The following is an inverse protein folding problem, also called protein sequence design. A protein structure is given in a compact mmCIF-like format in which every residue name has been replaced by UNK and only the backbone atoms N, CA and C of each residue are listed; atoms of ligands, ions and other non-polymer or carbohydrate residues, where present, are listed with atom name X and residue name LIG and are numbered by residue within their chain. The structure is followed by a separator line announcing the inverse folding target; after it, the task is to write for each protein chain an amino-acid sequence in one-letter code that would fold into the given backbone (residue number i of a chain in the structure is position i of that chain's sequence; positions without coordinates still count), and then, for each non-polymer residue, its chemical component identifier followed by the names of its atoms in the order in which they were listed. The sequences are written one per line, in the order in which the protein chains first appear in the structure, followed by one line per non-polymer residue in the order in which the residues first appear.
data_IF_149557136951
#
_entry.id   IF_149557136951
#
_cell.length_a   1.000
_cell.length_b   1.000
_cell.length_c   1.000
_cell.angle_alpha   90.00
_cell.angle_beta   90.00
_cell.angle_gamma   90.00
#
_symmetry.space_group_name_H-M   'P 1'
#
loop_
_entity.id
_entity.type
_entity.pdbx_description
1 polymer ?
#
# COMPACT_ATOMS: atom_id res chain seq x y z
N UNK A 1 12.00 59.36 44.50
CA UNK A 1 10.78 59.38 43.96
C UNK A 1 11.14 60.91 43.07
N UNK A 2 11.89 60.70 41.67
CA UNK A 2 12.51 62.07 41.02
C UNK A 2 11.99 61.97 39.66
N UNK A 3 11.19 63.14 39.01
CA UNK A 3 10.41 63.30 38.00
C UNK A 3 11.63 63.21 36.73
N UNK A 4 11.84 63.20 35.69
CA UNK A 4 11.84 63.79 34.50
C UNK A 4 11.25 63.08 33.11
N UNK A 5 10.07 64.64 32.89
CA UNK A 5 9.67 64.35 31.29
C UNK A 5 10.42 64.70 30.65
N UNK A 6 10.52 65.01 28.91
CA UNK A 6 11.49 65.24 27.78
C UNK A 6 12.00 64.54 26.53
N UNK A 7 11.71 64.55 25.36
CA UNK A 7 10.90 65.58 24.58
C UNK A 7 11.01 65.17 22.89
N UNK A 8 9.91 65.55 22.35
CA UNK A 8 9.40 65.93 20.68
C UNK A 8 10.64 66.30 20.01
N UNK A 9 11.28 65.93 18.85
CA UNK A 9 11.24 66.46 17.34
C UNK A 9 10.97 65.23 16.62
N UNK A 10 10.01 65.46 15.70
CA UNK A 10 10.11 66.00 14.41
C UNK A 10 10.85 65.80 13.39
N UNK A 11 10.22 65.41 11.76
CA UNK A 11 10.74 64.96 10.52
C UNK A 11 10.25 64.71 9.48
N UNK A 12 9.77 65.49 8.86
CA UNK A 12 9.52 66.06 7.51
C UNK A 12 8.94 64.47 6.59
N UNK A 13 7.47 64.69 6.19
CA UNK A 13 6.83 64.53 4.97
C UNK A 13 7.43 64.38 3.46
N UNK A 14 7.25 63.23 3.05
CA UNK A 14 7.45 63.88 1.21
C UNK A 14 6.01 62.49 0.88
N UNK A 15 5.35 63.24 0.05
CA UNK A 15 4.07 62.73 -0.69
C UNK A 15 4.33 62.11 -2.18
N UNK A 16 3.90 61.14 -2.77
CA UNK A 16 4.13 60.77 -4.04
C UNK A 16 3.40 59.53 -4.48
N UNK A 17 1.90 60.56 -5.35
CA UNK A 17 1.41 59.76 -6.41
C UNK A 17 1.63 58.17 -6.64
N UNK A 18 0.68 57.44 -6.94
CA UNK A 18 0.23 56.98 -7.75
C UNK A 18 0.45 55.11 -7.95
N UNK A 19 -0.08 54.26 -7.88
CA UNK A 19 -0.72 53.47 -9.20
C UNK A 19 -1.87 52.34 -8.72
N UNK A 20 -2.97 52.39 -8.95
CA UNK A 20 -3.59 51.37 -8.83
C UNK A 20 -3.26 50.15 -10.61
N UNK A 21 -2.88 49.35 -9.68
CA UNK A 21 -2.34 48.29 -10.54
C UNK A 21 -3.51 47.11 -10.89
N UNK A 22 -4.39 47.04 -12.06
CA UNK A 22 -4.72 46.26 -12.59
C UNK A 22 -4.97 45.05 -12.21
N UNK A 23 -5.98 44.17 -11.57
CA UNK A 23 -6.12 42.50 -11.22
C UNK A 23 -6.59 42.55 -13.12
N UNK A 24 -5.59 41.82 -13.80
CA UNK A 24 -5.40 41.20 -14.55
C UNK A 24 -6.18 39.75 -13.93
N UNK A 25 -7.32 39.16 -14.92
CA UNK A 25 -7.69 38.39 -14.79
C UNK A 25 -7.04 37.09 -15.59
N UNK A 26 -6.14 36.05 -15.07
CA UNK A 26 -5.57 35.12 -16.25
C UNK A 26 -6.76 34.29 -16.72
N UNK A 27 -7.04 34.04 -17.83
CA UNK A 27 -7.99 33.56 -18.57
C UNK A 27 -7.61 31.90 -18.60
N UNK A 28 -8.85 31.08 -17.59
CA UNK A 28 -8.45 29.89 -18.01
C UNK A 28 -8.50 29.44 -19.03
N UNK A 29 -7.74 29.24 -19.76
CA UNK A 29 -7.92 28.21 -20.98
C UNK A 29 -8.57 26.75 -21.05
N UNK A 30 -9.91 26.55 -21.43
CA UNK A 30 -10.30 25.42 -21.01
C UNK A 30 -9.70 24.37 -22.09
N UNK A 31 -8.48 23.55 -21.86
CA UNK A 31 -8.21 22.80 -22.80
C UNK A 31 -8.91 21.54 -22.32
N UNK A 32 -9.64 20.66 -23.04
CA UNK A 32 -10.41 19.01 -23.33
C UNK A 32 -9.28 18.04 -22.85
N UNK A 33 -9.68 17.57 -22.00
CA UNK A 33 -8.96 15.96 -21.61
C UNK A 33 -9.26 15.41 -22.90
N UNK A 34 -7.79 15.42 -23.71
CA UNK A 34 -6.92 14.28 -24.75
C UNK A 34 -6.42 13.16 -23.57
N UNK A 35 -7.42 11.54 -24.23
CA UNK A 35 -7.03 10.72 -23.45
C UNK A 35 -5.25 10.53 -23.51
N UNK A 36 -4.93 10.99 -22.16
CA UNK A 36 -3.59 10.51 -21.61
C UNK A 36 -3.22 9.14 -21.57
N UNK A 37 -2.49 8.49 -22.81
CA UNK A 37 -1.81 7.33 -22.81
C UNK A 37 -0.60 7.67 -22.20
N UNK A 38 -0.80 7.53 -20.74
CA UNK A 38 0.46 7.59 -19.85
C UNK A 38 1.47 6.41 -20.39
N UNK A 39 2.27 6.05 -21.10
CA UNK A 39 3.46 5.96 -21.38
C UNK A 39 4.56 5.02 -20.28
N UNK A 40 3.73 3.84 -20.05
CA UNK A 40 4.77 3.20 -18.80
C UNK A 40 5.84 3.14 -19.01
N UNK A 41 6.66 3.42 -18.82
CA UNK A 41 7.82 3.62 -18.99
C UNK A 41 8.34 3.13 -17.72
N UNK A 42 8.83 1.53 -17.66
CA UNK A 42 9.30 0.56 -16.59
C UNK A 42 7.90 0.45 -15.30
N UNK A 43 7.52 -1.27 -15.63
CA UNK A 43 7.62 -1.72 -14.36
C UNK A 43 7.01 -3.15 -15.15
N UNK A 44 7.85 -3.98 -14.64
CA UNK A 44 7.80 -5.45 -15.64
C UNK A 44 8.67 -5.36 -16.49
N UNK A 45 9.79 -5.69 -16.47
CA UNK A 45 10.96 -6.16 -17.16
C UNK A 45 10.36 -7.55 -17.73
N UNK A 46 10.75 -6.91 -19.21
CA UNK A 46 10.42 -8.71 -20.33
C UNK A 46 10.85 -9.42 -20.07
N UNK A 47 10.62 -10.77 -19.55
CA UNK A 47 10.42 -12.24 -19.21
C UNK A 47 9.40 -13.07 -19.33
N UNK A 48 8.87 -13.28 -20.23
CA UNK A 48 7.76 -13.96 -20.32
C UNK A 48 7.42 -15.54 -19.80
N UNK A 49 8.56 -15.75 -19.10
CA UNK A 49 8.56 -17.21 -18.21
C UNK A 49 9.19 -16.70 -16.83
N UNK A 50 8.42 -17.44 -15.88
CA UNK A 50 8.27 -17.31 -14.77
C UNK A 50 10.51 -17.52 -13.90
N UNK A 51 10.85 -16.32 -13.25
CA UNK A 51 12.40 -16.39 -13.38
C UNK A 51 12.40 -17.49 -11.91
N UNK A 52 12.96 -19.00 -12.17
CA UNK A 52 13.21 -19.56 -10.68
C UNK A 52 14.08 -19.01 -9.57
N UNK A 53 14.69 -18.46 -9.30
CA UNK A 53 15.11 -17.21 -8.55
C UNK A 53 14.01 -17.08 -7.68
N UNK A 54 13.20 -16.58 -7.68
CA UNK A 54 11.60 -16.41 -7.24
C UNK A 54 10.62 -17.19 -6.33
N UNK A 55 10.92 -18.24 -6.66
CA UNK A 55 10.74 -19.49 -5.16
C UNK A 55 11.09 -19.87 -4.44
N UNK A 56 11.51 -18.98 -3.68
CA UNK A 56 12.64 -18.99 -2.53
C UNK A 56 12.18 -19.26 -1.26
N UNK A 57 13.01 -19.55 -0.31
CA UNK A 57 12.25 -19.67 1.32
C UNK A 57 11.75 -18.15 1.88
N UNK A 58 12.68 -17.26 0.61
CA UNK A 58 12.20 -15.73 1.87
C UNK A 58 11.30 -14.99 0.39
N UNK A 59 11.06 -15.44 -0.71
CA UNK A 59 9.98 -14.85 -1.79
C UNK A 59 8.65 -15.95 -2.07
N UNK A 60 7.67 -14.24 -1.86
CA UNK A 60 6.50 -15.67 -1.89
C UNK A 60 6.04 -16.04 -3.04
N UNK A 61 5.36 -17.01 -3.60
CA UNK A 61 5.10 -17.84 -4.66
C UNK A 61 4.63 -16.38 -5.91
N UNK A 62 5.17 -16.58 -6.97
CA UNK A 62 4.30 -15.78 -8.06
C UNK A 62 3.22 -15.96 -8.59
N UNK A 63 2.07 -16.94 -8.30
CA UNK A 63 1.11 -17.02 -8.13
C UNK A 63 0.18 -16.18 -7.25
N UNK A 64 0.70 -16.11 -6.01
CA UNK A 64 -0.13 -15.10 -5.25
C UNK A 64 0.80 -13.52 -5.37
N UNK A 65 1.34 -13.06 -6.79
CA UNK A 65 1.35 -11.64 -6.95
C UNK A 65 0.40 -11.61 -7.98
N UNK A 66 -0.26 -10.11 -9.00
CA UNK A 66 -1.08 -10.14 -9.91
C UNK A 66 -0.22 -10.69 -10.68
N UNK A 67 -1.33 -11.34 -11.88
CA UNK A 67 -0.66 -11.79 -13.02
C UNK A 67 -0.11 -10.81 -14.04
N UNK A 68 0.97 -11.24 -15.23
CA UNK A 68 1.49 -10.17 -16.07
C UNK A 68 0.33 -9.60 -16.95
N UNK A 69 0.26 -8.61 -17.21
CA UNK A 69 -0.77 -7.98 -18.41
C UNK A 69 -0.08 -7.58 -19.66
N UNK A 70 0.00 -8.90 -21.13
CA UNK A 70 0.49 -8.49 -21.77
C UNK A 70 -0.52 -7.66 -22.45
N UNK A 71 -0.11 -6.21 -22.74
CA UNK A 71 -0.81 -5.82 -23.88
C UNK A 71 -0.05 -5.46 -25.25
N UNK A 72 -0.70 -5.25 -26.14
CA UNK A 72 -0.27 -5.25 -27.60
C UNK A 72 0.64 -3.46 -27.84
N UNK A 73 1.33 -2.93 -27.99
CA UNK A 73 2.41 -1.81 -28.44
C UNK A 73 1.33 -0.97 -29.06
N UNK A 74 1.64 0.36 -29.52
CA UNK A 74 0.45 0.90 -29.31
C UNK A 74 -0.06 1.37 -31.38
N UNK A 75 -1.09 1.21 -31.32
CA UNK A 75 -1.41 0.68 -32.73
C UNK A 75 -1.01 1.33 -33.49
N UNK A 76 -0.08 0.77 -34.44
CA UNK A 76 0.21 1.08 -35.76
C UNK A 76 -0.52 1.58 -36.79
N UNK A 77 0.11 3.00 -37.32
CA UNK A 77 -0.33 3.46 -38.78
C UNK A 77 -0.93 2.40 -39.43
N UNK A 78 -2.44 2.43 -39.79
CA UNK A 78 -2.40 1.65 -40.87
C UNK A 78 -3.27 0.18 -40.31
N UNK A 79 -3.08 -0.38 -39.19
CA UNK A 79 -3.79 -1.58 -38.35
C UNK A 79 -4.89 -1.51 -37.95
N UNK A 80 -6.18 -2.54 -38.39
CA UNK A 80 -7.40 -2.55 -37.99
C UNK A 80 -7.66 -1.73 -36.73
N UNK A 81 -8.62 -1.52 -36.49
CA UNK A 81 -8.96 -0.90 -35.31
C UNK A 81 -9.89 -2.22 -34.71
N UNK A 82 -10.66 -2.92 -35.20
CA UNK A 82 -10.74 -4.05 -35.13
C UNK A 82 -9.91 -5.21 -34.57
N UNK A 83 -9.03 -5.10 -34.83
CA UNK A 83 -7.67 -6.49 -34.81
C UNK A 83 -7.33 -6.00 -33.47
N UNK A 84 -6.56 -4.65 -33.77
CA UNK A 84 -6.40 -4.09 -32.53
C UNK A 84 -6.90 -4.12 -31.26
N UNK A 85 -8.51 -3.53 -30.97
CA UNK A 85 -8.56 -4.36 -29.70
C UNK A 85 -9.31 -5.32 -29.25
N UNK A 86 -9.37 -6.55 -30.37
CA UNK A 86 -9.50 -7.91 -30.09
C UNK A 86 -8.32 -7.85 -29.04
N UNK A 87 -7.06 -7.66 -29.62
CA UNK A 87 -5.36 -7.95 -29.12
C UNK A 87 -5.44 -7.74 -27.83
N UNK A 88 -6.35 -6.48 -27.56
CA UNK A 88 -6.23 -5.70 -26.08
C UNK A 88 -7.29 -6.68 -25.31
N UNK A 89 -8.36 -7.04 -25.82
CA UNK A 89 -9.34 -8.05 -25.36
C UNK A 89 -8.59 -9.01 -24.69
N UNK A 90 -8.04 -10.15 -25.67
CA UNK A 90 -7.75 -11.14 -25.51
C UNK A 90 -5.99 -11.00 -24.51
N UNK A 91 -5.70 -9.79 -24.38
CA UNK A 91 -4.82 -9.89 -23.15
C UNK A 91 -5.49 -9.54 -21.52
N UNK A 92 -6.26 -8.75 -21.92
CA UNK A 92 -6.95 -8.99 -20.22
C UNK A 92 -7.74 -9.94 -20.50
N UNK A 93 -8.50 -11.02 -20.93
CA UNK A 93 -8.83 -12.43 -20.55
C UNK A 93 -8.02 -12.72 -20.51
N UNK A 94 -6.52 -13.26 -20.76
CA UNK A 94 -5.46 -14.11 -20.38
C UNK A 94 -5.29 -13.78 -19.15
N UNK A 95 -5.34 -12.69 -18.72
CA UNK A 95 -4.59 -11.84 -17.01
C UNK A 95 -5.72 -12.41 -16.13
N UNK A 96 -6.94 -12.17 -16.38
CA UNK A 96 -8.14 -12.56 -15.43
C UNK A 96 -8.12 -13.44 -14.96
N UNK A 97 -8.26 -14.90 -16.43
CA UNK A 97 -8.34 -16.24 -16.64
C UNK A 97 -7.32 -17.02 -15.49
N UNK A 98 -6.15 -16.42 -15.84
CA UNK A 98 -4.74 -16.93 -14.83
C UNK A 98 -4.39 -16.16 -13.35
N UNK A 99 -4.86 -14.63 -13.33
CA UNK A 99 -4.78 -13.93 -11.81
C UNK A 99 -6.45 -15.09 -11.09
N UNK A 100 -7.76 -15.90 -11.59
CA UNK A 100 -8.35 -16.09 -11.17
C UNK A 100 -8.07 -17.57 -11.22
N UNK A 101 -7.56 -18.50 -11.71
CA UNK A 101 -7.11 -19.21 -11.69
C UNK A 101 -5.89 -19.78 -10.74
N UNK A 102 -5.29 -18.80 -10.61
CA UNK A 102 -4.07 -19.05 -9.46
C UNK A 102 -5.16 -18.62 -8.11
N UNK A 103 -5.57 -17.41 -7.40
CA UNK A 103 -6.13 -17.55 -6.25
C UNK A 103 -7.67 -18.78 -6.05
N UNK A 104 -7.48 -19.03 -7.17
CA UNK A 104 -9.47 -20.18 -6.93
C UNK A 104 -8.88 -21.60 -6.79
N UNK A 105 -7.42 -21.69 -6.68
CA UNK A 105 -7.05 -22.98 -7.53
C UNK A 105 -5.82 -23.94 -6.73
N UNK A 106 -4.57 -22.58 -7.95
CA UNK A 106 -3.45 -23.21 -7.32
C UNK A 106 -2.78 -22.52 -6.14
N UNK A 107 -3.42 -21.27 -5.55
CA UNK A 107 -2.67 -21.10 -3.97
C UNK A 107 -3.60 -21.59 -2.77
N UNK A 108 -4.90 -21.77 -3.14
CA UNK A 108 -5.32 -22.82 -2.03
C UNK A 108 -4.52 -24.17 -1.98
N UNK A 109 -4.61 -25.08 -3.04
CA UNK A 109 -3.92 -26.45 -3.05
C UNK A 109 -2.51 -25.94 -2.26
N UNK A 110 -1.84 -25.07 -2.63
CA UNK A 110 -0.25 -25.11 -2.23
C UNK A 110 -0.74 -24.50 -0.65
N UNK A 111 -1.52 -23.55 -0.28
CA UNK A 111 -1.59 -22.89 1.00
C UNK A 111 -2.65 -24.67 2.09
N UNK A 112 -3.10 -25.39 1.53
CA UNK A 112 -3.62 -26.56 1.79
C UNK A 112 -2.56 -27.35 3.13
N UNK A 113 -1.70 -27.74 2.37
CA UNK A 113 -0.47 -28.51 3.32
C UNK A 113 0.24 -27.96 4.49
N UNK A 114 0.53 -26.84 3.68
CA UNK A 114 1.11 -25.85 4.66
C UNK A 114 0.24 -24.88 6.21
N UNK A 115 -1.01 -25.10 6.15
CA UNK A 115 -1.94 -25.19 6.31
C UNK A 115 -2.44 -26.05 7.89
N UNK A 116 -2.43 -27.82 7.29
CA UNK A 116 -2.78 -28.57 7.96
C UNK A 116 -1.44 -28.67 9.11
N UNK A 117 -0.60 -28.68 8.74
CA UNK A 117 0.84 -28.29 9.59
C UNK A 117 1.15 -27.24 10.77
N UNK A 118 -0.19 -25.84 10.32
CA UNK A 118 -0.13 -24.72 11.11
C UNK A 118 -1.15 -25.03 12.20
N UNK A 119 -2.05 -26.30 11.82
CA UNK A 119 -3.08 -26.50 13.01
C UNK A 119 -2.62 -27.28 13.99
N UNK A 120 -1.83 -28.33 13.48
CA UNK A 120 -0.43 -29.31 14.33
C UNK A 120 0.22 -28.55 15.26
N UNK A 121 0.89 -27.31 14.94
CA UNK A 121 1.86 -27.03 15.58
C UNK A 121 1.65 -25.28 16.51
N UNK A 122 0.59 -25.87 16.86
CA UNK A 122 -0.39 -24.79 18.21
C UNK A 122 -0.12 -23.29 17.89
N UNK A 123 -0.17 -22.80 15.94
CA UNK A 123 -0.22 -21.67 15.02
C UNK A 123 0.89 -20.89 15.34
N UNK A 124 1.40 -19.70 15.23
CA UNK A 124 2.64 -19.05 14.88
C UNK A 124 3.82 -19.18 15.45
N UNK A 125 3.23 -18.98 16.93
CA UNK A 125 4.67 -19.32 17.79
C UNK A 125 5.60 -20.46 17.91
N UNK A 126 4.98 -21.40 17.70
CA UNK A 126 4.90 -23.16 17.83
C UNK A 126 6.03 -23.12 16.39
N UNK A 127 5.32 -22.75 15.48
CA UNK A 127 5.74 -22.94 14.09
C UNK A 127 7.52 -21.98 13.84
N UNK A 128 7.36 -21.40 14.38
CA UNK A 128 8.27 -20.24 14.68
C UNK A 128 9.74 -20.46 14.99
N UNK A 129 9.18 -21.62 16.27
CA UNK A 129 10.23 -21.88 16.99
C UNK A 129 10.64 -23.32 16.66
N UNK A 130 10.09 -23.85 16.02
CA UNK A 130 10.28 -25.39 15.04
C UNK A 130 10.93 -25.07 13.57
N UNK A 131 11.29 -23.70 13.62
CA UNK A 131 12.06 -23.52 12.24
C UNK A 131 11.34 -23.90 11.02
N UNK A 132 9.94 -24.86 11.02
CA UNK A 132 9.47 -25.21 9.62
C UNK A 132 8.66 -24.29 9.00
N UNK A 133 8.26 -22.94 9.59
CA UNK A 133 7.79 -21.92 8.27
C UNK A 133 8.74 -20.94 8.01
N UNK A 134 8.28 -20.78 6.24
CA UNK A 134 9.57 -20.15 5.85
C UNK A 134 8.62 -18.35 5.66
N UNK A 135 9.33 -17.36 4.92
CA UNK A 135 8.97 -16.20 4.97
C UNK A 135 7.80 -16.83 3.64
N UNK A 136 7.98 -17.58 2.23
CA UNK A 136 7.25 -17.90 1.74
C UNK A 136 5.82 -18.65 1.95
N UNK A 137 5.93 -19.24 3.06
CA UNK A 137 4.70 -19.82 3.25
C UNK A 137 3.81 -18.80 4.00
N UNK A 138 4.33 -17.81 4.57
CA UNK A 138 3.96 -16.78 5.44
C UNK A 138 3.17 -15.82 4.67
N UNK A 139 3.59 -15.40 3.69
CA UNK A 139 3.30 -14.79 2.61
C UNK A 139 2.24 -15.63 1.51
N UNK A 140 2.07 -16.94 1.26
CA UNK A 140 1.67 -17.79 0.64
C UNK A 140 -0.07 -17.46 1.48
N UNK A 141 0.35 -17.85 2.89
CA UNK A 141 -0.91 -18.34 3.38
C UNK A 141 -2.20 -16.86 3.75
N UNK A 142 -1.05 -15.75 4.25
CA UNK A 142 -1.59 -14.24 3.82
C UNK A 142 -2.71 -14.25 2.78
N UNK A 143 -2.02 -14.29 1.51
CA UNK A 143 -2.76 -13.80 0.54
C UNK A 143 -3.24 -14.82 -0.19
N UNK A 144 -3.80 -15.88 0.28
CA UNK A 144 -4.62 -16.58 -0.18
C UNK A 144 -5.80 -16.72 0.64
N UNK A 145 -5.67 -16.42 2.10
CA UNK A 145 -6.82 -16.13 2.82
C UNK A 145 -7.49 -14.75 2.41
N UNK A 146 -6.62 -13.87 2.10
CA UNK A 146 -6.92 -12.85 1.45
C UNK A 146 -7.90 -12.85 -0.04
N UNK A 147 -7.43 -13.57 -0.69
CA UNK A 147 -8.28 -13.66 -2.17
C UNK A 147 -9.26 -14.48 -2.21
N UNK A 148 -9.68 -15.86 -1.41
CA UNK A 148 -10.22 -16.73 -1.06
C UNK A 148 -11.19 -16.18 -0.45
N UNK A 149 -10.60 -15.37 0.52
CA UNK A 149 -12.79 -14.13 1.19
C UNK A 149 -13.26 -13.75 -0.13
N UNK A 150 -12.33 -12.81 -1.20
CA UNK A 150 -13.38 -12.45 -2.11
C UNK A 150 -13.57 -13.12 -3.27
N UNK A 151 -13.17 -14.15 -3.67
CA UNK A 151 -13.91 -15.25 -4.34
C UNK A 151 -15.42 -14.91 -4.39
N UNK A 152 -16.19 -15.65 -3.43
CA UNK A 152 -17.87 -15.76 -3.70
C UNK A 152 -17.94 -14.18 -3.94
N UNK A 153 -17.64 -12.91 -3.61
CA UNK A 153 -18.03 -11.54 -3.94
C UNK A 153 -17.43 -11.30 -5.51
N UNK A 154 -16.96 -11.71 -5.95
CA UNK A 154 -15.90 -11.61 -7.11
C UNK A 154 -17.53 -12.60 -8.20
N UNK A 155 -17.40 -13.77 -7.61
CA UNK A 155 -18.69 -14.88 -8.68
C UNK A 155 -19.76 -14.39 -8.55
N UNK A 156 -20.41 -13.66 -7.52
CA UNK A 156 -21.62 -12.65 -7.59
C UNK A 156 -21.32 -11.86 -8.17
N UNK A 157 -20.23 -10.92 -7.93
CA UNK A 157 -20.31 -9.67 -9.04
C UNK A 157 -20.27 -9.92 -10.79
N UNK A 158 -19.76 -11.32 -11.09
CA UNK A 158 -19.53 -11.70 -12.35
C UNK A 158 -20.80 -12.37 -12.90
N UNK A 159 -21.53 -12.91 -11.98
CA UNK A 159 -22.93 -13.25 -12.55
C UNK A 159 -24.02 -12.18 -12.87
N UNK A 160 -23.89 -11.17 -11.68
CA UNK A 160 -25.01 -10.00 -11.92
C UNK A 160 -24.33 -8.82 -13.47
N UNK A 161 -23.15 -8.96 -13.46
CA UNK A 161 -22.76 -7.72 -14.09
C UNK A 161 -22.36 -8.97 -15.76
N UNK A 162 -22.64 -10.09 -15.56
CA UNK A 162 -22.14 -10.84 -16.90
C UNK A 162 -20.95 -10.08 -17.46
N UNK A 163 -20.92 -10.07 -19.01
CA UNK A 163 -20.20 -9.09 -19.95
C UNK A 163 -19.21 -8.17 -19.61
N UNK A 164 -20.62 -7.23 -18.61
CA UNK A 164 -19.76 -5.51 -18.28
C UNK A 164 -18.72 -5.56 -16.92
N UNK A 165 -18.68 -6.89 -16.37
CA UNK A 165 -17.49 -7.42 -15.57
C UNK A 165 -16.25 -6.93 -15.80
N UNK A 166 -15.60 -6.69 -16.67
CA UNK A 166 -14.36 -5.78 -16.74
C UNK A 166 -14.25 -4.48 -16.54
N UNK A 167 -15.11 -3.87 -16.50
CA UNK A 167 -15.61 -2.19 -16.37
C UNK A 167 -15.73 -2.64 -15.01
N UNK A 168 -16.58 -2.85 -14.44
CA UNK A 168 -17.10 -3.01 -12.94
C UNK A 168 -15.43 -3.39 -12.04
N UNK A 169 -14.85 -4.06 -12.41
CA UNK A 169 -13.47 -4.25 -11.61
C UNK A 169 -12.57 -3.41 -11.94
N UNK A 170 -12.57 -2.48 -13.04
CA UNK A 170 -11.55 -1.51 -13.21
C UNK A 170 -12.34 -0.21 -12.19
N UNK A 171 -13.11 -0.30 -11.80
CA UNK A 171 -13.81 0.52 -10.82
C UNK A 171 -13.51 0.54 -9.33
N UNK A 172 -13.65 -1.46 -8.86
CA UNK A 172 -13.69 -1.56 -7.44
C UNK A 172 -12.44 -2.16 -7.20
N UNK A 173 -11.58 -2.12 -6.89
CA UNK A 173 -10.21 -2.78 -6.89
C UNK A 173 -10.23 -3.63 -5.38
N UNK A 174 -11.30 -3.59 -4.15
CA UNK A 174 -11.25 -4.02 -3.34
C UNK A 174 -12.31 -5.04 -3.05
N UNK A 175 -13.11 -5.66 -4.43
CA UNK A 175 -13.67 -7.06 -4.77
C UNK A 175 -13.20 -7.57 -5.14
N UNK A 176 -12.00 -7.40 -6.03
CA UNK A 176 -11.31 -8.70 -6.72
C UNK A 176 -10.00 -9.08 -5.95
N UNK A 177 -9.45 -10.16 -6.49
CA UNK A 177 -8.54 -11.36 -5.73
C UNK A 177 -7.29 -10.35 -6.05
N UNK A 178 -6.32 -10.41 -5.11
CA UNK A 178 -4.73 -9.67 -5.82
C UNK A 178 -4.40 -10.05 -6.59
N UNK A 179 -4.65 -11.17 -7.41
CA UNK A 179 -4.06 -11.86 -8.76
C UNK A 179 -4.12 -11.48 -9.37
N UNK A 180 -5.66 -10.53 -9.64
CA UNK A 180 -6.92 -10.14 -10.47
C UNK A 180 -6.11 -8.24 -10.35
N UNK A 181 -5.34 -7.90 -9.99
CA UNK A 181 -5.38 -6.39 -9.78
C UNK A 181 -4.66 -5.29 -11.04
N UNK A 182 -5.17 -4.64 -11.72
CA UNK A 182 -4.23 -4.10 -13.13
C UNK A 182 -3.54 -2.98 -12.36
N UNK A 183 -2.60 -3.23 -13.39
CA UNK A 183 -1.09 -2.57 -12.83
C UNK A 183 -1.25 -1.18 -12.27
N UNK A 184 -2.23 -0.06 -13.10
CA UNK A 184 -2.76 0.87 -12.47
C UNK A 184 -3.71 1.32 -11.78
N UNK A 185 -4.32 0.09 -11.25
CA UNK A 185 -5.23 0.06 -9.85
C UNK A 185 -4.25 0.06 -9.02
N UNK A 186 -3.33 -0.55 -8.84
CA UNK A 186 -2.26 -0.81 -7.72
C UNK A 186 -1.64 0.65 -7.89
N UNK A 187 -1.15 1.20 -8.79
CA UNK A 187 -0.99 2.79 -8.30
C UNK A 187 -1.37 3.71 -7.95
N UNK A 188 -2.92 3.53 -8.57
CA UNK A 188 -3.84 4.63 -7.85
C UNK A 188 -4.29 4.50 -6.59
N UNK A 189 -4.55 2.73 -6.37
CA UNK A 189 -4.43 2.49 -5.01
C UNK A 189 -3.57 2.54 -3.86
N UNK A 190 -2.05 2.63 -4.02
CA UNK A 190 -0.94 3.27 -3.72
C UNK A 190 -0.96 4.74 -3.31
N UNK A 191 -1.40 5.63 -4.30
CA UNK A 191 -1.63 7.02 -4.56
C UNK A 191 -2.10 7.41 -3.50
N UNK A 192 -3.80 6.98 -3.50
CA UNK A 192 -4.67 7.14 -2.30
C UNK A 192 -4.32 6.70 -1.06
N UNK A 193 -3.62 5.62 -0.58
CA UNK A 193 -3.06 5.87 0.58
C UNK A 193 -1.64 6.28 1.16
N UNK A 194 -0.93 6.35 0.60
CA UNK A 194 0.16 7.57 0.55
C UNK A 194 -0.14 9.14 0.77
N UNK A 195 -1.40 8.89 0.19
CA UNK A 195 -1.46 10.38 0.64
C UNK A 195 -2.91 10.61 1.97
N UNK A 196 -4.06 9.61 2.12
CA UNK A 196 -4.23 9.22 3.36
C UNK A 196 -3.20 9.15 4.64
N UNK A 197 -2.47 8.60 4.37
CA UNK A 197 -0.86 8.58 5.12
C UNK A 197 -0.85 10.16 5.77
N UNK A 198 -0.13 10.97 4.74
CA UNK A 198 0.24 12.10 4.66
C UNK A 198 -0.92 12.67 5.34
N UNK A 199 -2.03 12.77 5.33
CA UNK A 199 -3.30 13.69 5.56
C UNK A 199 -3.53 13.03 7.02
N UNK A 200 -3.29 11.86 7.54
CA UNK A 200 -3.18 11.09 8.72
C UNK A 200 -2.27 11.95 9.63
N UNK A 201 -0.82 12.18 9.31
CA UNK A 201 0.27 12.76 10.18
C UNK A 201 0.20 14.52 9.72
N UNK A 202 -0.35 14.96 9.00
CA UNK A 202 -0.76 16.37 9.00
C UNK A 202 -1.77 16.64 10.60
N UNK A 203 -3.02 15.98 10.28
CA UNK A 203 -3.59 15.86 11.31
C UNK A 203 -3.27 15.48 12.72
N UNK A 204 -2.53 14.64 12.42
CA UNK A 204 -1.88 13.96 14.15
C UNK A 204 -0.80 14.57 14.27
N UNK A 205 0.05 15.19 14.09
CA UNK A 205 1.18 16.09 14.24
C UNK A 205 1.18 17.51 14.93
N UNK A 206 -0.33 18.17 14.86
CA UNK A 206 -0.45 19.40 15.75
C UNK A 206 -0.82 19.08 17.22
N UNK A 207 -1.21 17.58 17.61
CA UNK A 207 -1.80 17.23 18.65
C UNK A 207 -0.28 16.57 19.89
N UNK A 208 0.40 16.19 19.24
CA UNK A 208 1.38 14.87 19.74
C UNK A 208 2.99 15.38 19.51
N UNK A 209 3.76 15.50 20.75
CA UNK A 209 5.33 14.98 20.67
C UNK A 209 4.81 13.79 21.58
N UNK A 210 5.22 12.56 21.02
CA UNK A 210 5.46 11.45 21.85
C UNK A 210 6.64 11.18 22.58
N UNK A 211 6.37 11.73 23.90
CA UNK A 211 7.52 12.18 24.92
C UNK A 211 7.43 11.06 25.94
N UNK A 212 6.44 9.78 25.60
CA UNK A 212 6.22 8.83 26.30
C UNK A 212 6.51 7.55 25.57
N UNK A 213 7.05 6.18 25.96
CA UNK A 213 7.28 4.95 25.67
C UNK A 213 6.19 4.49 25.41
N UNK A 214 5.95 3.87 24.17
CA UNK A 214 4.71 2.95 23.41
C UNK A 214 4.95 1.87 23.81
N UNK A 215 4.67 1.49 25.53
CA UNK A 215 4.94 -0.39 25.48
C UNK A 215 3.51 -1.09 24.92
N UNK A 216 2.75 -0.87 24.36
CA UNK A 216 1.66 -1.37 23.31
C UNK A 216 0.30 -0.89 22.78
N UNK A 217 -0.38 -1.70 21.95
CA UNK A 217 -1.70 -1.54 21.60
C UNK A 217 -2.79 -0.91 22.71
N UNK A 218 -2.73 -1.38 23.56
CA UNK A 218 -3.74 -0.91 24.52
C UNK A 218 -3.47 0.45 25.51
N UNK A 219 -2.43 0.54 25.51
CA UNK A 219 -1.73 2.09 25.98
C UNK A 219 -2.26 3.21 24.51
N UNK A 220 -2.31 2.78 23.83
CA UNK A 220 -2.95 3.60 22.63
C UNK A 220 -4.24 4.46 22.64
N UNK A 221 -4.21 5.90 22.77
CA UNK A 221 -5.53 6.33 22.29
C UNK A 221 -6.43 6.03 21.34
N UNK A 222 -7.36 6.32 21.15
CA UNK A 222 -8.70 5.88 19.65
C UNK A 222 -7.32 6.81 18.78
N UNK A 223 -7.29 8.03 18.89
CA UNK A 223 -6.17 9.07 17.65
C UNK A 223 -5.10 8.20 17.06
N UNK A 224 -4.13 7.71 18.01
CA UNK A 224 -3.38 6.96 17.38
C UNK A 224 -3.69 6.03 16.96
N UNK A 225 -4.10 4.29 17.36
CA UNK A 225 -4.93 3.40 17.04
C UNK A 225 -5.58 3.96 15.38
N UNK A 226 -6.23 4.93 14.77
CA UNK A 226 -6.46 4.89 14.30
C UNK A 226 -5.31 5.57 13.10
N UNK A 227 -4.74 6.51 13.69
CA UNK A 227 -3.67 6.87 12.99
C UNK A 227 -2.49 6.05 12.10
N UNK A 228 -2.48 4.68 13.29
CA UNK A 228 -1.59 3.67 12.93
C UNK A 228 -2.55 2.56 11.76
N UNK A 229 -3.40 2.25 12.15
CA UNK A 229 -4.15 1.37 11.06
C UNK A 229 -4.26 2.12 9.91
N UNK A 230 -4.55 4.14 9.62
CA UNK A 230 -4.02 4.07 8.27
C UNK A 230 -3.04 4.38 7.90
N UNK A 231 -1.78 4.03 8.42
CA UNK A 231 -0.45 3.47 7.92
C UNK A 231 -0.14 2.26 7.22
N UNK A 232 -0.95 1.83 7.98
CA UNK A 232 -1.27 -0.01 7.58
C UNK A 232 -1.88 -0.56 6.70
N UNK A 233 -3.20 0.70 6.47
CA UNK A 233 -3.81 0.29 5.37
C UNK A 233 -5.42 -0.66 6.12
N UNK A 234 -5.61 -1.01 7.17
CA UNK A 234 -6.67 -2.19 8.09
C UNK A 234 -7.80 -1.16 8.12
N UNK A 235 -7.88 -0.22 8.02
CA UNK A 235 -9.82 0.39 7.79
C UNK A 235 -9.64 1.00 6.46
N UNK A 236 -11.11 1.05 5.89
CA UNK A 236 -11.63 1.49 4.59
C UNK A 236 -11.39 3.22 4.97
N UNK A 237 -10.99 3.89 3.79
CA UNK A 237 -11.35 5.10 3.88
C UNK A 237 -12.93 5.74 4.01
N UNK A 238 -13.66 4.92 3.99
CA UNK A 238 -15.50 4.89 4.29
C UNK A 238 -15.15 4.94 5.54
N UNK A 239 -14.17 4.32 6.64
CA UNK A 239 -14.34 3.80 8.10
C UNK A 239 -14.77 5.39 8.51
N UNK A 240 -16.08 5.31 9.47
CA UNK A 240 -15.73 7.07 10.28
C UNK A 240 -15.26 7.00 11.11
N UNK A 241 -13.74 7.22 10.97
CA UNK A 241 -12.64 7.30 12.17
C UNK A 241 -13.18 8.66 13.26
N UNK A 242 -14.28 9.47 12.76
CA UNK A 242 -14.53 10.56 13.46
C UNK A 242 -15.58 9.98 14.22
N UNK A 243 -16.27 9.21 14.53
CA UNK A 243 -17.39 8.72 15.06
C UNK A 243 -16.84 7.74 15.96
N UNK A 244 -17.83 7.12 17.27
CA UNK A 244 -17.48 6.92 18.70
C UNK A 244 -16.34 5.43 18.55
N UNK A 245 -16.07 5.03 19.16
CA UNK A 245 -14.98 4.19 19.60
C UNK A 245 -15.29 2.34 20.00
N UNK A 246 -16.94 2.97 19.85
CA UNK A 246 -17.47 1.32 19.91
C UNK A 246 -18.52 1.26 19.36
N UNK A 247 -19.09 0.32 18.07
CA UNK A 247 -18.18 -1.16 18.50
C UNK A 247 -17.23 -1.13 17.83
N UNK A 248 -16.92 -0.47 16.95
CA UNK A 248 -15.87 -0.14 15.72
C UNK A 248 -14.39 -0.46 16.44
N UNK A 249 -14.22 -0.06 17.89
CA UNK A 249 -12.94 0.15 17.87
C UNK A 249 -11.87 -1.41 18.89
N UNK A 250 -13.27 -2.25 19.33
CA UNK A 250 -13.07 -3.65 19.54
C UNK A 250 -12.54 -4.66 18.09
N UNK A 251 -13.11 -3.93 17.35
CA UNK A 251 -12.86 -4.81 15.61
C UNK A 251 -11.59 -4.36 15.32
N UNK A 252 -11.46 -2.89 15.04
CA UNK A 252 -9.91 -2.56 14.70
C UNK A 252 -8.94 -2.97 15.60
N UNK A 253 -8.95 -2.46 17.50
CA UNK A 253 -7.99 -3.43 18.09
C UNK A 253 -7.60 -5.04 17.57
N UNK A 254 -8.45 -5.10 17.72
CA UNK A 254 -8.40 -6.81 17.24
C UNK A 254 -7.49 -7.14 15.83
N UNK A 255 -7.55 -6.38 15.01
CA UNK A 255 -7.53 -6.16 13.59
C UNK A 255 -5.80 -5.88 14.02
N UNK A 256 -5.80 -4.77 14.45
CA UNK A 256 -4.09 -4.07 14.73
C UNK A 256 -3.35 -5.51 15.37
N UNK A 257 -3.37 -5.68 16.50
CA UNK A 257 -3.18 -6.61 17.33
C UNK A 257 -2.85 -8.03 16.14
N UNK A 258 -3.50 -8.50 15.23
CA UNK A 258 -3.38 -9.76 14.89
C UNK A 258 -2.21 -9.11 13.66
N UNK A 259 -2.35 -8.21 13.14
CA UNK A 259 -1.32 -7.46 12.69
C UNK A 259 0.24 -7.05 13.03
N UNK A 260 0.46 -7.14 14.17
CA UNK A 260 1.62 -6.95 15.23
C UNK A 260 2.33 -8.32 14.74
N UNK A 261 1.47 -9.10 15.18
CA UNK A 261 1.77 -10.51 15.22
C UNK A 261 2.76 -10.60 13.91
N UNK A 262 2.00 -10.97 12.83
CA UNK A 262 1.93 -11.13 11.26
C UNK A 262 3.36 -10.06 11.01
N UNK A 263 3.70 -9.02 11.51
CA UNK A 263 4.76 -8.43 11.01
C UNK A 263 5.71 -8.61 11.89
N UNK A 264 6.02 -8.92 12.97
CA UNK A 264 6.74 -9.47 13.97
C UNK A 264 7.17 -10.79 13.53
N UNK A 265 6.53 -11.56 13.04
CA UNK A 265 6.59 -12.81 12.23
C UNK A 265 7.86 -12.38 11.01
N UNK A 266 6.51 -11.60 9.94
CA UNK A 266 7.67 -11.47 8.92
C UNK A 266 8.90 -10.78 8.98
N UNK A 267 9.43 -9.94 10.26
CA UNK A 267 10.56 -9.24 10.17
C UNK A 267 11.30 -10.27 10.44
N UNK A 268 11.42 -11.14 11.31
CA UNK A 268 12.27 -12.25 12.20
C UNK A 268 12.05 -13.27 10.77
N UNK A 269 11.47 -13.39 9.88
CA UNK A 269 11.71 -14.24 8.64
C UNK A 269 12.58 -13.68 7.26
N UNK A 270 12.23 -12.48 7.58
CA UNK A 270 13.54 -11.64 6.80
C UNK A 270 15.12 -11.94 6.91
N UNK A 271 14.72 -11.48 8.36
CA UNK A 271 16.12 -11.75 8.69
C UNK A 271 16.61 -13.02 8.76
N UNK A 272 15.84 -14.07 8.77
CA UNK A 272 16.22 -15.59 8.91
C UNK A 272 16.39 -16.25 7.73
N UNK A 273 15.90 -15.27 6.40
CA UNK A 273 16.13 -15.59 5.00
C UNK A 273 17.24 -15.10 4.14
N UNK A 274 17.95 -14.51 5.17
CA UNK A 274 19.43 -13.80 4.37
C UNK A 274 19.14 -12.06 4.22
N UNK A 275 18.07 -11.49 5.01
CA UNK A 275 18.03 -9.99 5.04
C UNK A 275 16.96 -9.94 3.41
N UNK A 276 17.12 -8.33 3.53
CA UNK A 276 16.34 -7.70 2.54
C UNK A 276 17.10 -7.22 0.92
N UNK A 277 18.21 -7.81 1.23
CA UNK A 277 18.74 -8.09 -0.17
C UNK A 277 18.35 -9.36 -0.79
N UNK A 278 18.15 -10.36 -0.05
CA UNK A 278 17.27 -11.32 -0.58
C UNK A 278 15.73 -11.15 -1.36
N UNK A 279 15.42 -9.85 -1.17
CA UNK A 279 13.90 -10.15 -2.08
C UNK A 279 14.20 -9.53 -3.15
N UNK A 280 13.26 -10.30 -3.68
CA UNK A 280 12.43 -9.85 -5.44
C UNK A 280 12.36 -8.36 -5.44
N UNK A 281 12.90 -7.55 -5.99
CA UNK A 281 11.57 -6.22 -6.54
C UNK A 281 10.68 -6.38 -6.06
N UNK A 282 9.35 -7.24 -6.28
CA UNK A 282 7.93 -6.92 -6.06
C UNK A 282 7.70 -7.52 -4.41
N UNK A 283 8.63 -8.19 -3.63
CA UNK A 283 8.59 -8.57 -2.44
C UNK A 283 8.99 -7.64 -1.89
N UNK A 284 9.94 -7.01 -2.04
CA UNK A 284 10.35 -5.63 -1.01
C UNK A 284 9.66 -4.56 -1.21
N UNK A 285 8.59 -4.10 -2.33
CA UNK A 285 7.55 -3.40 -2.42
C UNK A 285 6.61 -3.94 -1.66
N UNK A 286 6.23 -5.03 -1.68
CA UNK A 286 4.92 -5.64 -0.84
C UNK A 286 5.41 -5.56 0.86
N UNK A 287 7.08 -5.90 0.89
CA UNK A 287 7.32 -5.75 2.64
C UNK A 287 7.03 -4.22 3.18
N UNK A 288 7.90 -3.02 2.31
CA UNK A 288 7.91 -1.80 2.73
C UNK A 288 6.02 -1.62 2.63
N UNK A 289 5.30 -1.65 1.76
CA UNK A 289 3.87 -1.22 2.14
C UNK A 289 3.36 -1.53 3.28
N UNK A 290 3.42 -2.88 3.48
CA UNK A 290 2.65 -3.64 4.92
C UNK A 290 3.47 -3.41 6.07
N UNK A 291 4.49 -2.62 5.86
CA UNK A 291 5.33 -1.62 7.26
C UNK A 291 4.63 -0.35 7.51
N UNK A 292 4.25 0.32 6.11
CA UNK A 292 3.57 1.54 6.04
C UNK A 292 4.87 2.50 5.45
N UNK A 293 5.28 2.07 4.92
CA UNK A 293 6.79 2.38 4.25
C UNK A 293 5.59 2.89 2.88
N UNK A 294 6.41 4.21 2.34
CA UNK A 294 5.83 4.68 1.13
C UNK A 294 6.83 4.69 0.10
N UNK A 295 6.31 4.19 -1.09
CA UNK A 295 6.90 3.23 -1.90
C UNK A 295 6.95 4.26 -3.41
N UNK A 296 5.90 4.64 -4.00
CA UNK A 296 5.51 5.81 -5.02
C UNK A 296 6.79 6.25 -5.13
N UNK A 297 7.64 6.77 -6.43
CA UNK A 297 8.73 7.52 -6.50
C UNK A 297 9.98 7.47 -6.49
N UNK A 298 10.17 6.10 -5.34
CA UNK A 298 11.53 5.52 -4.54
C UNK A 298 12.04 4.16 -5.52
N UNK A 299 13.41 4.59 -5.57
CA UNK A 299 14.37 3.79 -5.96
C UNK A 299 14.56 2.22 -5.78
N UNK A 300 14.63 0.84 -5.86
CA UNK A 300 14.77 0.10 -5.47
C UNK A 300 16.13 0.00 -3.97
N UNK A 301 17.01 1.03 -4.60
CA UNK A 301 18.01 0.97 -3.49
C UNK A 301 17.46 1.64 -2.18
N UNK A 302 16.79 2.93 -2.32
CA UNK A 302 15.87 3.60 -1.57
C UNK A 302 14.89 2.87 -0.43
N UNK A 303 14.31 2.05 -1.26
CA UNK A 303 13.66 0.94 -0.51
C UNK A 303 14.31 -0.25 0.52
N UNK A 304 15.25 -0.85 -0.07
CA UNK A 304 15.92 -1.80 0.68
C UNK A 304 16.27 -0.59 2.28
N UNK A 305 17.18 0.39 1.66
CA UNK A 305 17.71 0.99 2.66
C UNK A 305 16.28 1.15 3.86
N UNK A 306 15.44 2.06 3.51
CA UNK A 306 14.09 2.13 4.23
C UNK A 306 13.69 1.19 5.09
N UNK A 307 13.56 -0.24 4.54
CA UNK A 307 13.54 -1.41 5.02
C UNK A 307 14.54 -2.28 5.92
N UNK A 308 15.72 -1.85 5.76
CA UNK A 308 16.77 -2.63 6.50
C UNK A 308 16.66 -1.50 7.82
N UNK A 309 16.21 -0.06 7.32
CA UNK A 309 16.45 1.21 8.75
C UNK A 309 15.50 0.47 9.65
N UNK A 310 13.94 0.10 8.76
CA UNK A 310 12.99 -0.50 10.11
C UNK A 310 12.92 -1.80 10.70
N UNK A 311 13.71 -2.55 10.02
CA UNK A 311 14.53 -3.83 10.46
C UNK A 311 14.86 -3.74 11.61
N UNK A 312 16.05 -2.83 11.77
CA UNK A 312 17.32 -2.16 12.61
C UNK A 312 16.77 -1.88 13.88
N UNK A 313 15.41 -0.99 13.69
CA UNK A 313 15.07 0.12 14.68
C UNK A 313 14.03 -1.41 15.49
N UNK A 314 13.89 -2.36 15.00
CA UNK A 314 13.02 -2.98 15.75
C UNK A 314 13.69 -3.99 16.14
N UNK A 315 15.09 -4.44 15.95
CA UNK A 315 16.13 -4.91 16.82
C UNK A 315 16.82 -4.32 18.12
N UNK A 316 16.60 -2.68 17.97
CA UNK A 316 16.72 -1.76 18.79
C UNK A 316 15.88 -1.91 19.75
N UNK A 317 14.66 -2.69 19.92
CA UNK A 317 13.66 -2.57 20.71
C UNK A 317 12.61 -1.75 20.68
N UNK A 318 12.67 -0.62 19.57
CA UNK A 318 11.77 0.14 19.33
C UNK A 318 10.29 -0.30 19.16
N UNK A 319 9.58 -0.05 19.30
CA UNK A 319 7.70 -0.76 19.10
C UNK A 319 7.21 -0.39 17.75
N UNK A 320 6.91 -1.51 17.47
CA UNK A 320 5.83 -1.13 16.11
C UNK A 320 5.24 -0.16 16.08
N UNK A 321 4.76 0.67 17.21
CA UNK A 321 4.08 1.84 17.29
C UNK A 321 4.44 2.89 17.57
N UNK A 322 5.74 2.66 18.13
CA UNK A 322 6.67 3.79 18.07
C UNK A 322 6.99 4.22 16.65
N UNK A 323 7.40 3.25 15.40
CA UNK A 323 7.39 3.52 14.48
C UNK A 323 6.35 4.24 13.61
N UNK A 324 4.98 3.48 14.03
CA UNK A 324 4.27 4.15 12.90
C UNK A 324 3.62 5.56 13.22
N UNK A 325 4.04 5.97 14.41
CA UNK A 325 3.41 7.27 15.39
C UNK A 325 4.64 8.37 14.99
N UNK A 326 6.12 7.78 14.84
CA UNK A 326 7.62 8.54 14.41
C UNK A 326 7.25 9.39 12.77
N UNK A 327 7.32 10.29 13.06
CA UNK A 327 7.49 11.44 11.51
C UNK A 327 7.91 10.18 10.38
N UNK A 328 7.90 10.01 9.23
CA UNK A 328 8.50 9.27 8.22
C UNK A 328 9.71 10.28 8.16
N UNK A 329 10.72 9.69 8.15
CA UNK A 329 11.72 10.57 7.85
C UNK A 329 11.73 10.70 5.84
N UNK A 330 12.17 12.32 5.26
CA UNK A 330 11.72 12.54 4.64
C UNK A 330 12.43 11.77 3.41
#
# INVERSE_FOLDING_TARGET
MTSTTTTFVAGAVAAARGRTVRQTAVRASTTRPGLLLLQSKAFYSSSSQPDPRYDSPINGPLSTLPAHLDLPPPRKPGESVLGYYFKIGKGYLSFYKTGLKNAAWVNPRLAGPVMARWREDRGYAGMVQNKWITRSDLQLLKRNQHDFRRIPFFAVLFTICGEFTPFVVALFSNIVPITCRIPTQIQSDRKKREQRIKASFEAFLPSTSINRPVEGLDKLTWKEKVHCSTVVGRHSGLWPSRILPLPFGFVLHKRLSRYEVYLATDDMLIAKGGGVMKLSPPELEVACVDRGIRVLGKSEQQLRADLQRWLTDSKKGVTIWERWLALPTS
#
